data_IF_747068104183
#
_entry.id   IF_747068104183
#
_cell.length_a   1.000
_cell.length_b   1.000
_cell.length_c   1.000
_cell.angle_alpha   90.00
_cell.angle_beta   90.00
_cell.angle_gamma   90.00
#
_symmetry.space_group_name_H-M   'P 1'
#
loop_
_entity.id
_entity.type
_entity.pdbx_description
1 polymer ?
#
# COMPACT_ATOMS: atom_id res chain seq x y z
N UNK A 1 0.93 4.03 -0.47
CA UNK A 1 2.38 2.84 0.27
C UNK A 1 2.31 1.78 -1.19
N UNK A 2 3.24 1.93 -2.04
CA UNK A 2 3.60 1.40 -2.78
C UNK A 2 4.32 -0.44 -2.06
N UNK A 3 3.23 -1.26 -1.96
CA UNK A 3 4.13 -2.30 -1.45
C UNK A 3 5.09 -3.14 -2.59
N UNK A 4 6.24 -2.49 -2.64
CA UNK A 4 7.68 -3.06 -3.20
C UNK A 4 7.86 -4.65 -3.03
N UNK A 5 6.87 -5.32 -2.13
CA UNK A 5 6.69 -7.25 -2.08
C UNK A 5 6.47 -7.65 -3.62
N UNK A 6 5.47 -6.91 -4.60
CA UNK A 6 4.87 -7.21 -5.81
C UNK A 6 6.22 -7.75 -7.28
N UNK A 7 6.83 -6.67 -6.88
CA UNK A 7 8.06 -6.81 -8.07
C UNK A 7 9.33 -7.90 -7.83
N UNK A 8 9.57 -8.24 -6.81
CA UNK A 8 10.71 -8.82 -5.98
C UNK A 8 10.33 -10.05 -5.99
N UNK A 9 9.00 -10.62 -5.74
CA UNK A 9 8.34 -11.76 -5.60
C UNK A 9 8.67 -13.05 -6.86
N UNK A 10 8.76 -12.23 -8.03
CA UNK A 10 8.52 -12.98 -9.30
C UNK A 10 10.32 -13.60 -9.65
N UNK A 11 11.55 -13.16 -8.77
CA UNK A 11 12.50 -13.40 -9.09
C UNK A 11 13.44 -13.94 -8.03
N UNK A 12 13.68 -15.01 -7.91
CA UNK A 12 14.49 -15.42 -6.48
C UNK A 12 15.54 -14.26 -6.33
N UNK A 13 16.55 -13.55 -5.59
CA UNK A 13 17.95 -13.09 -5.25
C UNK A 13 18.85 -13.86 -5.94
N UNK A 14 18.66 -15.11 -5.83
CA UNK A 14 20.33 -16.14 -6.35
C UNK A 14 19.43 -15.70 -7.57
N UNK A 15 19.03 -15.37 -8.76
CA UNK A 15 18.72 -15.84 -10.22
C UNK A 15 19.13 -15.13 -10.67
N UNK A 16 19.41 -15.77 -12.42
CA UNK A 16 20.73 -14.66 -12.88
C UNK A 16 19.28 -13.52 -13.61
N UNK A 17 18.78 -13.27 -13.94
CA UNK A 17 17.97 -12.34 -14.02
C UNK A 17 17.31 -10.87 -13.21
N UNK A 18 17.70 -11.39 -11.64
CA UNK A 18 16.98 -10.46 -10.40
C UNK A 18 17.63 -9.45 -10.71
N UNK A 19 19.02 -9.15 -11.13
CA UNK A 19 19.63 -7.79 -11.26
C UNK A 19 18.99 -6.74 -12.40
N UNK A 20 18.36 -7.65 -13.74
CA UNK A 20 16.96 -6.59 -14.55
C UNK A 20 16.23 -6.54 -14.06
N UNK A 21 15.44 -7.29 -13.46
CA UNK A 21 13.68 -7.28 -12.86
C UNK A 21 14.26 -5.88 -11.85
N UNK A 22 15.36 -6.00 -10.79
CA UNK A 22 15.45 -5.29 -9.95
C UNK A 22 15.71 -3.97 -10.34
N UNK A 23 16.38 -3.65 -11.60
CA UNK A 23 16.76 -2.74 -12.76
C UNK A 23 14.85 -2.14 -13.20
N UNK A 24 14.39 -3.04 -14.10
CA UNK A 24 13.50 -2.46 -14.51
C UNK A 24 12.23 -2.31 -13.32
N UNK A 25 12.11 -2.60 -12.02
CA UNK A 25 11.39 -2.44 -10.74
C UNK A 25 11.86 -0.60 -10.46
N UNK A 26 13.55 -1.09 -10.36
CA UNK A 26 13.54 1.24 -10.25
C UNK A 26 13.01 1.67 -11.13
N UNK A 27 13.24 1.58 -12.31
CA UNK A 27 12.60 2.33 -13.89
C UNK A 27 10.85 2.52 -13.74
N UNK A 28 10.57 1.82 -13.16
CA UNK A 28 8.84 1.85 -13.05
C UNK A 28 8.89 2.67 -11.78
N UNK A 29 9.60 2.22 -10.36
CA UNK A 29 8.86 3.34 -9.34
C UNK A 29 9.50 4.74 -9.86
N UNK A 30 10.96 4.79 -10.18
CA UNK A 30 11.15 6.62 -10.65
C UNK A 30 10.17 7.19 -11.13
N UNK A 31 9.74 6.01 -12.26
CA UNK A 31 8.34 7.15 -13.12
C UNK A 31 6.89 7.39 -12.55
N UNK A 32 6.84 6.48 -11.32
CA UNK A 32 5.69 6.75 -10.43
C UNK A 32 6.22 7.90 -9.28
N UNK A 33 7.15 7.89 -9.04
CA UNK A 33 7.24 9.00 -8.08
C UNK A 33 8.04 10.44 -8.56
N UNK A 34 7.44 10.50 -9.94
CA UNK A 34 7.14 11.63 -10.39
C UNK A 34 6.26 11.98 -10.89
N UNK A 35 5.02 11.24 -10.81
CA UNK A 35 3.81 11.12 -10.96
C UNK A 35 3.10 11.61 -9.64
N UNK A 36 3.60 10.85 -8.70
CA UNK A 36 3.00 10.93 -6.99
C UNK A 36 3.76 11.63 -6.23
N UNK A 37 3.25 12.47 -5.13
CA UNK A 37 3.74 12.40 -4.02
C UNK A 37 4.27 10.60 -3.00
N UNK A 38 5.48 11.13 -2.94
CA UNK A 38 5.73 9.80 -1.68
C UNK A 38 5.83 10.55 -0.27
N UNK A 39 4.86 9.46 0.46
CA UNK A 39 4.40 10.08 1.95
C UNK A 39 5.34 9.76 2.84
N UNK A 40 5.70 10.18 3.82
CA UNK A 40 7.13 9.84 4.74
C UNK A 40 6.20 9.02 6.03
N UNK A 41 6.61 7.85 5.91
CA UNK A 41 6.84 7.16 7.15
C UNK A 41 7.41 7.27 8.52
N UNK A 42 6.87 8.83 9.01
CA UNK A 42 7.02 9.08 10.47
C UNK A 42 6.50 8.59 11.33
N UNK A 43 7.59 8.64 12.81
CA UNK A 43 6.87 7.69 14.03
C UNK A 43 5.07 7.71 14.41
N UNK A 44 4.87 8.88 13.74
CA UNK A 44 3.45 8.69 13.92
C UNK A 44 2.31 7.55 13.53
N UNK A 45 3.39 7.22 11.79
CA UNK A 45 2.69 6.01 11.10
C UNK A 45 2.44 4.92 12.31
N UNK A 46 3.52 4.88 13.29
CA UNK A 46 3.69 3.33 13.79
C UNK A 46 2.54 3.05 14.82
N UNK A 47 2.60 4.52 15.59
CA UNK A 47 1.87 4.88 16.65
C UNK A 47 0.13 4.09 16.55
N UNK A 48 -0.17 4.73 15.40
CA UNK A 48 -1.32 4.57 15.01
C UNK A 48 -1.34 3.38 14.01
N UNK A 49 -0.66 2.87 13.63
CA UNK A 49 -0.97 1.38 13.23
C UNK A 49 -0.91 0.51 14.27
N UNK A 50 -0.02 0.68 15.30
CA UNK A 50 -0.37 -0.19 16.44
C UNK A 50 -1.66 0.00 16.84
N UNK A 51 -1.93 1.09 16.98
CA UNK A 51 -3.49 0.96 17.43
C UNK A 51 -4.61 0.56 16.73
N UNK A 52 -4.18 0.73 15.29
CA UNK A 52 -5.34 -0.39 14.52
C UNK A 52 -4.93 -1.81 14.31
N UNK A 53 -3.76 -1.89 14.78
CA UNK A 53 -3.53 -3.90 15.28
C UNK A 53 -4.50 -4.16 16.33
N UNK A 54 -4.24 -3.27 17.44
CA UNK A 54 -5.16 -3.51 18.78
C UNK A 54 -6.48 -3.72 18.36
N UNK A 55 -7.03 -2.53 17.84
CA UNK A 55 -8.72 -2.22 17.67
C UNK A 55 -9.08 -3.08 17.45
N UNK A 56 -8.87 -3.18 15.69
CA UNK A 56 -9.44 -4.02 14.60
C UNK A 56 -8.87 -5.78 14.31
N UNK A 57 -7.84 -5.66 15.33
CA UNK A 57 -7.68 -7.53 15.72
C UNK A 57 -6.99 -7.99 14.63
N UNK A 58 -6.58 -7.30 13.77
CA UNK A 58 -5.29 -7.56 12.48
C UNK A 58 -4.89 -8.26 12.92
N UNK A 59 -4.34 -9.83 11.58
CA UNK A 59 -3.04 -10.53 12.28
C UNK A 59 -2.59 -11.36 11.32
N UNK A 60 -1.92 -11.97 10.70
CA UNK A 60 -0.63 -12.33 9.80
C UNK A 60 -0.52 -11.52 8.49
N UNK A 61 -1.01 -11.67 7.22
CA UNK A 61 -1.09 -11.01 6.03
C UNK A 61 -1.54 -9.56 5.74
N UNK A 62 -2.76 -9.52 6.72
CA UNK A 62 -3.88 -8.27 7.09
C UNK A 62 -2.86 -7.17 8.21
N UNK A 63 -1.86 -7.70 8.43
CA UNK A 63 -1.12 -6.11 9.19
C UNK A 63 -0.21 -5.16 7.94
N UNK A 64 -0.09 -5.99 7.01
CA UNK A 64 0.61 -4.66 5.69
C UNK A 64 -0.38 -3.76 5.47
N UNK A 65 -1.64 -4.51 4.85
CA UNK A 65 -3.11 -3.05 4.79
C UNK A 65 -3.21 -2.33 5.74
N UNK A 66 -2.82 -2.68 7.35
CA UNK A 66 -3.24 -1.92 8.46
C UNK A 66 -2.18 -0.96 8.14
N UNK A 67 -0.90 -1.01 7.68
CA UNK A 67 -0.05 -0.19 7.67
C UNK A 67 -0.22 0.27 6.68
N UNK A 68 -0.70 0.32 5.68
CA UNK A 68 -1.33 0.97 4.49
C UNK A 68 -1.95 2.12 5.31
N UNK A 69 -3.31 1.57 5.50
CA UNK A 69 -3.87 2.91 6.47
C UNK A 69 -3.98 3.33 7.84
N UNK A 70 -2.39 3.27 7.92
CA UNK A 70 -2.72 3.92 9.17
C UNK A 70 -1.02 4.97 8.74
N UNK A 71 -0.59 5.30 7.41
CA UNK A 71 -0.14 5.89 6.43
C UNK A 71 -0.90 7.00 6.63
N UNK A 72 -2.38 6.39 5.76
CA UNK A 72 -3.58 7.46 5.20
C UNK A 72 -4.25 7.84 5.99
N UNK A 73 -4.26 7.26 7.32
CA UNK A 73 -4.57 8.35 8.32
C UNK A 73 -3.99 9.60 8.83
N UNK A 74 -2.68 9.48 8.80
CA UNK A 74 -1.63 10.25 9.36
C UNK A 74 -1.76 11.38 8.56
N UNK A 75 -1.84 10.93 7.29
CA UNK A 75 -1.63 12.25 6.23
C UNK A 75 -3.14 11.98 5.65
N UNK A 76 -4.26 12.51 6.72
CA UNK A 76 -5.28 12.72 6.49
C UNK A 76 -6.24 12.22 4.82
N UNK A 77 -5.37 11.17 4.40
CA UNK A 77 -6.16 10.57 3.29
C UNK A 77 -7.48 9.33 3.98
N UNK A 78 -8.88 9.74 2.65
CA UNK A 78 -9.70 9.12 2.91
C UNK A 78 -9.89 8.35 1.86
N UNK A 79 -9.38 8.49 1.04
CA UNK A 79 -9.40 7.43 -0.61
C UNK A 79 -8.85 6.65 -0.77
N UNK A 80 -8.76 5.02 -1.08
CA UNK A 80 -8.19 4.19 -1.22
C UNK A 80 -8.41 3.59 -2.76
N UNK A 81 -7.63 4.22 -3.87
CA UNK A 81 -7.84 3.60 -5.04
C UNK A 81 -6.95 2.14 -4.96
N UNK A 82 -7.74 1.15 -5.21
CA UNK A 82 -7.46 -0.73 -5.47
C UNK A 82 -8.21 -1.47 -6.41
N UNK A 83 -7.86 -2.23 -6.51
CA UNK A 83 -8.26 -3.59 -7.32
C UNK A 83 -8.76 -4.74 -6.06
N UNK A 84 -8.34 -4.74 -5.24
CA UNK A 84 -8.54 -5.48 -3.93
C UNK A 84 -9.25 -4.41 -2.81
N UNK A 85 -10.94 -3.75 -3.35
CA UNK A 85 -11.64 -3.17 -2.75
C UNK A 85 -12.07 -3.97 -1.20
N UNK A 86 -12.12 -5.71 -1.61
CA UNK A 86 -12.67 -6.13 -0.84
C UNK A 86 -12.02 -6.46 0.98
N UNK A 87 -10.92 -6.53 0.51
CA UNK A 87 -10.07 -6.56 1.43
C UNK A 87 -9.75 -5.44 2.73
N UNK A 88 -9.94 -4.01 2.66
CA UNK A 88 -10.07 -3.12 3.11
C UNK A 88 -11.38 -2.53 3.55
N UNK A 89 -12.72 -3.31 3.38
CA UNK A 89 -13.83 -2.97 3.72
C UNK A 89 -13.86 -2.51 5.54
N UNK A 90 -13.17 -3.36 6.39
CA UNK A 90 -13.17 -3.54 8.14
C UNK A 90 -12.25 -2.06 7.95
N UNK A 91 -12.06 -1.47 7.27
CA UNK A 91 -11.88 0.20 7.40
C UNK A 91 -12.46 1.00 7.06
N UNK A 92 -13.76 0.78 6.38
CA UNK A 92 -14.86 1.98 6.11
C UNK A 92 -15.53 2.55 7.53
N UNK A 93 -15.74 1.49 8.30
CA UNK A 93 -16.22 2.20 9.84
C UNK A 93 -15.21 3.48 10.37
N UNK A 94 -14.32 3.04 9.79
CA UNK A 94 -13.07 4.18 10.33
C UNK A 94 -12.64 5.45 9.16
N UNK A 95 -13.29 5.44 8.64
CA UNK A 95 -13.85 6.69 7.77
C UNK A 95 -12.65 6.65 6.18
N UNK A 96 -12.11 5.01 5.83
CA UNK A 96 -11.65 4.92 4.65
C UNK A 96 -12.98 4.63 3.52
N UNK A 97 -12.77 5.13 2.47
CA UNK A 97 -13.40 4.44 1.13
C UNK A 97 -12.83 4.36 0.22
N UNK A 98 -12.82 2.71 -0.29
CA UNK A 98 -12.07 1.94 -1.24
C UNK A 98 -12.75 2.46 -2.99
N UNK A 99 -12.01 2.87 -3.58
CA UNK A 99 -12.59 2.86 -4.83
C UNK A 99 -11.91 1.80 -5.63
N UNK A 100 -12.39 1.11 -6.71
CA UNK A 100 -11.94 0.19 -7.93
C UNK A 100 -11.42 1.30 -9.17
N UNK A 101 -10.29 1.22 -9.64
CA UNK A 101 -9.99 1.74 -10.84
C UNK A 101 -10.84 1.31 -12.20
N UNK A 102 -11.52 0.49 -12.03
CA UNK A 102 -12.71 -0.35 -13.48
C UNK A 102 -13.80 0.98 -12.86
N UNK A 103 -14.16 1.11 -12.20
CA UNK A 103 -15.46 1.81 -11.35
C UNK A 103 -15.17 3.54 -12.03
N UNK A 104 -13.77 4.06 -11.97
CA UNK A 104 -13.62 4.98 -12.33
C UNK A 104 -13.45 5.77 -13.85
N UNK A 105 -13.13 4.57 -14.68
CA UNK A 105 -13.08 4.40 -16.23
C UNK A 105 -14.08 5.27 -17.01
N UNK A 106 -15.48 4.53 -16.52
CA UNK A 106 -16.07 4.84 -16.60
C UNK A 106 -17.34 6.45 -16.48
N UNK A 107 -16.04 7.12 -15.63
CA UNK A 107 -16.64 8.50 -15.99
C UNK A 107 -16.02 9.53 -16.51
#
# INVERSE_FOLDING_TARGET
MLDTNVILRYVNGNHILYPLVAKQADAALRTIEQLFQLLPEIGAVYSTWRQLVTTVGVSGVQVHDARLIAIMRVNQLSHLLTFNANDFTRYHSIGITTVDPVQMSEM
#
